data_IF_762677596774
#
_entry.id   IF_762677596774
#
_cell.length_a   1.000
_cell.length_b   1.000
_cell.length_c   1.000
_cell.angle_alpha   90.00
_cell.angle_beta   90.00
_cell.angle_gamma   90.00
#
_symmetry.space_group_name_H-M   'P 1'
#
loop_
_entity.id
_entity.type
_entity.pdbx_description
1 polymer ?
#
# COMPACT_ATOMS: atom_id res chain seq x y z
N UNK A 1 -24.61 16.01 -5.53
CA UNK A 1 -23.06 15.78 -6.06
C UNK A 1 -23.07 15.52 -7.15
N UNK A 2 -22.00 15.93 -8.28
CA UNK A 2 -21.22 15.41 -9.37
C UNK A 2 -21.09 13.79 -9.25
N UNK A 3 -20.79 13.32 -10.24
CA UNK A 3 -20.16 11.66 -10.14
C UNK A 3 -18.63 12.19 -9.42
N UNK A 4 -17.96 13.51 -10.39
CA UNK A 4 -16.42 13.66 -9.90
C UNK A 4 -16.57 13.97 -8.22
N UNK A 5 -17.36 14.56 -7.72
CA UNK A 5 -17.38 15.12 -6.37
C UNK A 5 -17.07 13.66 -5.57
N UNK A 6 -18.02 12.57 -5.66
CA UNK A 6 -17.69 11.40 -5.40
C UNK A 6 -16.75 10.64 -5.61
N UNK A 7 -16.10 10.52 -6.74
CA UNK A 7 -14.92 9.84 -6.81
C UNK A 7 -13.88 10.25 -5.92
N UNK A 8 -13.49 11.85 -6.40
CA UNK A 8 -12.56 12.81 -5.28
C UNK A 8 -12.35 12.21 -3.70
N UNK A 9 -13.74 12.40 -3.23
CA UNK A 9 -14.02 12.43 -1.62
C UNK A 9 -14.00 10.62 -1.61
N UNK A 10 -13.78 9.74 -2.50
CA UNK A 10 -13.59 8.20 -2.24
C UNK A 10 -12.34 8.32 -2.10
N UNK A 11 -11.50 8.49 -3.25
CA UNK A 11 -9.94 9.05 -3.23
C UNK A 11 -9.21 9.29 -1.86
N UNK A 12 -9.98 10.60 -1.63
CA UNK A 12 -9.28 10.94 -0.28
C UNK A 12 -9.50 10.26 1.07
N UNK A 13 -10.51 9.37 0.96
CA UNK A 13 -11.06 8.58 2.05
C UNK A 13 -9.69 7.47 2.35
N UNK A 14 -9.89 6.37 0.69
CA UNK A 14 -9.00 5.83 0.40
C UNK A 14 -7.32 6.27 1.37
N UNK A 15 -6.87 7.18 1.14
CA UNK A 15 -5.71 7.93 1.23
C UNK A 15 -5.10 8.35 3.10
N UNK A 16 -6.78 8.53 3.62
CA UNK A 16 -6.51 8.78 5.34
C UNK A 16 -6.48 7.37 5.79
N UNK A 17 -7.18 6.20 5.29
CA UNK A 17 -6.98 4.93 6.25
C UNK A 17 -5.66 4.75 6.46
N UNK A 18 -5.10 4.90 5.60
CA UNK A 18 -3.48 4.53 6.04
C UNK A 18 -2.56 5.16 6.54
N UNK A 19 -2.97 6.50 6.20
CA UNK A 19 -2.62 7.61 6.93
C UNK A 19 -2.69 7.32 8.77
N UNK A 20 -4.26 7.12 9.19
CA UNK A 20 -4.67 7.02 10.26
C UNK A 20 -3.92 5.65 11.26
N UNK A 21 -3.62 4.41 9.81
CA UNK A 21 -3.19 3.39 10.55
C UNK A 21 -1.77 3.60 10.84
N UNK A 22 -1.10 4.55 9.97
CA UNK A 22 0.02 4.82 10.35
C UNK A 22 0.25 5.67 11.80
N UNK A 23 -0.20 6.26 12.12
CA UNK A 23 -0.56 7.19 13.55
C UNK A 23 -0.65 5.77 14.72
N UNK A 24 -2.01 4.53 14.47
CA UNK A 24 -1.97 3.70 15.39
C UNK A 24 -1.23 2.39 15.36
N UNK A 25 -0.22 2.78 14.49
CA UNK A 25 1.19 1.69 14.37
C UNK A 25 1.95 2.62 15.14
N UNK A 26 2.07 3.50 15.38
CA UNK A 26 3.32 4.29 15.65
C UNK A 26 3.20 4.21 17.46
N UNK A 27 1.62 4.97 17.99
CA UNK A 27 1.33 5.16 19.13
C UNK A 27 1.28 3.65 19.58
N UNK A 28 1.20 2.41 18.85
CA UNK A 28 1.02 1.09 19.49
C UNK A 28 2.69 0.77 19.96
N UNK A 29 3.45 0.75 18.82
CA UNK A 29 5.23 0.81 19.35
C UNK A 29 5.51 1.38 20.96
N UNK A 30 5.14 2.39 21.39
CA UNK A 30 5.60 2.98 22.42
C UNK A 30 4.82 2.65 23.78
N UNK A 31 3.47 1.69 23.72
CA UNK A 31 3.58 0.70 24.58
C UNK A 31 3.75 -0.54 25.11
N UNK A 32 3.92 -0.98 26.33
CA UNK A 32 4.82 -2.25 26.38
C UNK A 32 4.02 -3.37 26.57
N UNK A 33 2.87 -3.52 25.44
CA UNK A 33 2.29 -4.77 24.70
C UNK A 33 2.72 -5.32 23.60
N UNK A 34 3.65 -6.34 23.13
CA UNK A 34 4.10 -7.03 22.24
C UNK A 34 2.90 -7.41 21.01
N UNK A 35 1.94 -7.83 21.64
CA UNK A 35 0.72 -8.41 20.84
C UNK A 35 -0.07 -6.99 20.28
N UNK A 36 -0.13 -6.15 20.89
CA UNK A 36 -0.92 -5.05 20.45
C UNK A 36 -0.22 -4.47 19.36
N UNK A 37 0.98 -3.86 19.54
CA UNK A 37 2.42 -3.56 18.18
C UNK A 37 2.12 -4.20 17.52
N UNK A 38 1.95 -5.67 17.40
CA UNK A 38 2.54 -6.32 16.22
C UNK A 38 0.85 -6.35 15.80
N UNK A 39 0.11 -6.48 16.12
CA UNK A 39 -1.56 -6.42 15.61
C UNK A 39 -1.45 -4.77 14.92
N UNK A 40 -1.15 -3.77 15.30
CA UNK A 40 -1.02 -2.87 14.57
C UNK A 40 -0.52 -2.48 13.49
N UNK A 41 1.01 -3.17 13.37
CA UNK A 41 2.00 -3.18 12.41
C UNK A 41 1.23 -3.85 10.95
N UNK A 42 0.82 -4.91 11.62
CA UNK A 42 0.05 -5.72 10.34
C UNK A 42 -1.30 -5.27 9.74
N UNK A 43 -2.15 -4.47 11.00
CA UNK A 43 -3.10 -3.62 10.34
C UNK A 43 -2.86 -2.35 9.40
N UNK A 44 -1.72 -1.83 9.98
CA UNK A 44 -0.79 -0.71 8.89
C UNK A 44 -0.81 -1.78 7.37
N UNK A 45 -0.02 -3.09 7.50
CA UNK A 45 0.05 -3.59 5.87
C UNK A 45 -1.40 -3.89 5.49
N UNK A 46 -2.11 -4.45 6.28
CA UNK A 46 -3.39 -4.36 5.37
C UNK A 46 -4.19 -3.18 5.26
N UNK A 47 -4.34 -2.52 5.86
CA UNK A 47 -4.80 -1.22 5.32
C UNK A 47 -4.16 -0.66 3.78
N UNK A 48 -2.68 -0.86 3.76
CA UNK A 48 -2.06 -0.39 2.02
C UNK A 48 -2.42 -1.50 1.39
N UNK A 49 -2.94 -2.52 1.43
CA UNK A 49 -3.65 -3.38 0.54
C UNK A 49 -5.32 -3.07 -0.06
N UNK A 50 -5.77 -2.94 1.02
CA UNK A 50 -7.06 -2.37 0.91
C UNK A 50 -7.08 -0.76 -0.19
N UNK A 51 -5.76 0.22 0.42
CA UNK A 51 -5.98 1.48 -0.33
C UNK A 51 -5.25 1.24 -1.65
N UNK A 52 -4.52 0.39 -1.88
CA UNK A 52 -4.04 -0.47 -3.24
C UNK A 52 -5.14 -0.75 -3.92
N UNK A 53 -6.12 -1.88 -3.49
CA UNK A 53 -7.30 -2.38 -4.11
C UNK A 53 -8.23 -1.08 -4.89
N UNK A 54 -8.85 -0.04 -3.98
CA UNK A 54 -9.40 1.13 -4.33
C UNK A 54 -8.57 2.29 -5.21
N UNK A 55 -7.11 1.91 -5.14
CA UNK A 55 -6.56 2.97 -6.26
C UNK A 55 -6.71 2.12 -7.18
N UNK A 56 -6.35 1.22 -7.64
CA UNK A 56 -6.23 0.20 -8.78
C UNK A 56 -7.63 0.03 -9.85
N UNK A 57 -8.81 0.03 -8.99
CA UNK A 57 -10.02 0.38 -9.57
C UNK A 57 -10.46 1.75 -9.68
N UNK A 58 -10.01 3.00 -9.30
CA UNK A 58 -10.08 3.97 -9.99
C UNK A 58 -9.30 4.06 -10.80
N UNK A 59 -7.93 3.69 -11.27
CA UNK A 59 -7.20 3.65 -12.07
C UNK A 59 -7.49 2.91 -13.15
N UNK A 60 -8.01 1.80 -12.92
CA UNK A 60 -9.05 1.08 -14.29
C UNK A 60 -9.67 2.14 -14.32
N UNK A 61 -10.61 2.51 -13.77
CA UNK A 61 -11.80 3.14 -14.43
C UNK A 61 -11.63 4.60 -15.36
N UNK A 62 -10.69 5.05 -14.66
CA UNK A 62 -10.02 6.61 -15.49
C UNK A 62 -9.01 6.34 -16.53
N UNK A 63 -8.00 5.00 -16.75
CA UNK A 63 -7.51 4.40 -17.91
C UNK A 63 -8.77 4.40 -18.88
N UNK A 64 -9.16 3.44 -18.39
CA UNK A 64 -10.82 3.68 -19.40
C UNK A 64 -11.51 4.53 -20.19
N UNK A 65 -12.00 5.52 -19.20
CA UNK A 65 -13.08 6.65 -19.53
C UNK A 65 -12.14 8.09 -19.80
N UNK A 66 -10.86 8.09 -19.60
CA UNK A 66 -9.89 9.62 -20.26
C UNK A 66 -8.45 8.92 -20.47
N UNK A 67 -8.84 7.78 -20.59
CA UNK A 67 -7.02 7.01 -21.35
C UNK A 67 -5.56 7.13 -20.48
N UNK A 68 -5.98 8.27 -19.68
CA UNK A 68 -4.89 8.79 -18.47
C UNK A 68 -4.21 7.54 -18.04
N UNK A 69 -2.71 7.43 -17.68
CA UNK A 69 -2.30 6.65 -16.92
C UNK A 69 -1.84 7.51 -15.63
N UNK A 70 -2.40 8.37 -14.84
CA UNK A 70 -1.98 9.30 -13.95
C UNK A 70 -2.36 8.34 -12.13
N UNK A 71 -3.45 7.91 -12.29
CA UNK A 71 -3.58 7.29 -11.21
C UNK A 71 -2.77 5.86 -11.22
N UNK A 72 -2.00 5.38 -12.24
CA UNK A 72 -1.04 4.42 -12.01
C UNK A 72 0.14 4.25 -11.09
N UNK A 73 -0.06 5.88 -12.25
CA UNK A 73 1.63 6.08 -11.39
C UNK A 73 1.67 6.79 -10.05
N UNK A 74 0.28 7.54 -9.64
CA UNK A 74 0.38 7.37 -8.22
C UNK A 74 -0.18 6.58 -7.22
N UNK A 75 -0.48 5.42 -7.93
CA UNK A 75 -0.56 3.96 -7.18
C UNK A 75 1.23 3.58 -6.95
N UNK A 76 1.95 3.94 -7.70
CA UNK A 76 2.80 3.22 -7.35
C UNK A 76 3.86 3.99 -6.48
N UNK A 77 3.84 5.38 -6.79
CA UNK A 77 4.33 6.57 -5.40
C UNK A 77 3.80 6.21 -4.51
N UNK A 78 2.36 5.59 -4.13
CA UNK A 78 1.66 5.65 -2.58
C UNK A 78 2.37 4.24 -2.24
N UNK A 79 2.45 2.58 -3.08
CA UNK A 79 3.20 1.68 -2.67
C UNK A 79 4.70 2.09 -2.45
N UNK A 80 5.27 2.66 -2.75
CA UNK A 80 6.36 3.01 -2.52
C UNK A 80 6.45 3.65 -1.32
N UNK A 81 6.24 4.31 -0.96
CA UNK A 81 6.18 5.66 0.38
C UNK A 81 5.47 4.25 1.34
N UNK A 82 4.36 3.94 1.14
CA UNK A 82 3.83 3.35 2.46
C UNK A 82 4.51 1.80 2.82
N UNK A 83 5.22 1.02 1.54
CA UNK A 83 5.83 0.06 1.73
C UNK A 83 7.18 0.57 2.75
N UNK A 84 7.81 1.44 1.98
CA UNK A 84 9.12 2.18 2.95
C UNK A 84 8.89 2.11 4.44
N UNK A 85 7.26 3.31 5.09
CA UNK A 85 6.98 3.27 6.22
C UNK A 85 6.60 1.76 6.88
N UNK A 86 6.12 1.24 6.11
CA UNK A 86 5.84 -0.31 6.83
C UNK A 86 7.34 -1.04 6.85
N UNK A 87 8.06 -1.02 6.20
CA UNK A 87 9.39 -1.45 6.44
C UNK A 87 10.09 -1.36 7.84
N UNK A 88 10.50 -0.12 7.78
CA UNK A 88 10.15 0.74 9.22
C UNK A 88 9.58 0.13 10.58
N UNK A 89 8.86 0.24 10.21
CA UNK A 89 7.88 -0.07 11.41
C UNK A 89 7.93 -1.43 12.03
N UNK A 90 7.72 -2.03 10.80
CA UNK A 90 8.68 -3.88 11.40
C UNK A 90 9.17 -3.54 11.98
N UNK A 91 11.01 -3.43 11.76
CA UNK A 91 12.12 -2.98 11.78
C UNK A 91 12.02 -2.59 13.74
N UNK A 92 11.46 -1.40 13.39
CA UNK A 92 11.55 -0.89 14.93
C UNK A 92 10.90 -2.10 16.06
N UNK A 93 9.36 -2.39 15.53
CA UNK A 93 8.80 -3.61 16.58
C UNK A 93 9.61 -4.48 16.74
N UNK A 94 10.93 -5.03 16.02
CA UNK A 94 11.80 -6.05 15.90
C UNK A 94 12.88 -5.65 17.25
N UNK A 95 13.32 -4.43 16.88
CA UNK A 95 14.51 -3.53 18.10
C UNK A 95 13.57 -3.29 19.07
N UNK A 96 12.40 -2.79 19.15
CA UNK A 96 11.46 -2.48 20.36
C UNK A 96 11.56 -3.37 21.20
N UNK A 97 11.24 -5.04 20.74
CA UNK A 97 10.83 -6.07 22.08
C UNK A 97 11.64 -7.30 21.67
N UNK A 98 13.26 -6.94 21.52
CA UNK A 98 14.02 -7.45 21.20
C UNK A 98 13.60 -9.10 20.40
N UNK A 99 12.76 -9.26 19.79
CA UNK A 99 12.09 -10.30 18.90
C UNK A 99 13.69 -10.51 18.45
N UNK A 100 13.52 -12.28 18.00
CA UNK A 100 14.30 -13.20 17.59
C UNK A 100 14.79 -12.56 15.66
N UNK A 101 15.68 -12.15 15.55
CA UNK A 101 15.90 -11.87 13.96
C UNK A 101 16.95 -12.27 13.08
N UNK A 102 16.46 -12.94 12.13
CA UNK A 102 17.96 -13.82 10.86
C UNK A 102 19.15 -12.75 10.86
N UNK A 103 18.74 -11.84 11.34
CA UNK A 103 20.03 -10.60 11.00
C UNK A 103 20.47 -10.08 12.08
N UNK A 104 21.80 -10.12 12.11
CA UNK A 104 22.28 -9.24 13.80
C UNK A 104 22.51 -7.54 13.80
N UNK A 105 22.01 -6.97 12.48
CA UNK A 105 22.14 -5.62 12.33
C UNK A 105 20.30 -5.06 12.46
N UNK A 106 20.29 -3.96 12.90
CA UNK A 106 18.81 -2.97 13.55
C UNK A 106 18.34 -2.71 12.09
N UNK A 107 18.68 -2.64 11.02
CA UNK A 107 18.09 -2.16 9.62
C UNK A 107 18.03 -3.06 8.31
N UNK A 108 18.95 -4.40 8.35
CA UNK A 108 18.43 -5.22 7.23
C UNK A 108 17.03 -5.82 7.00
N UNK A 109 16.40 -6.28 8.02
CA UNK A 109 15.70 -6.83 8.18
C UNK A 109 14.34 -5.58 7.42
N UNK A 110 14.09 -4.24 7.99
CA UNK A 110 13.21 -3.58 7.31
C UNK A 110 13.42 -3.42 6.34
N UNK A 111 14.69 -3.58 5.74
CA UNK A 111 14.77 -3.14 3.89
C UNK A 111 14.28 -4.15 3.40
N UNK A 112 15.03 -5.61 3.96
CA UNK A 112 14.19 -6.63 3.08
C UNK A 112 12.37 -6.94 2.97
N UNK A 113 12.49 -6.51 4.26
CA UNK A 113 10.50 -6.77 4.24
C UNK A 113 10.49 -5.41 3.25
N UNK A 114 10.58 -4.53 3.11
CA UNK A 114 10.16 -3.32 1.99
C UNK A 114 10.12 -3.60 0.83
N UNK A 115 11.81 -4.32 0.38
CA UNK A 115 11.73 -4.46 -0.58
C UNK A 115 10.77 -5.95 -1.01
N UNK A 116 10.81 -7.01 -0.41
CA UNK A 116 9.65 -8.08 -0.68
C UNK A 116 8.13 -7.54 -0.71
N UNK A 117 7.48 -6.64 -0.37
CA UNK A 117 6.17 -5.82 -0.07
C UNK A 117 6.33 -4.90 -1.77
N UNK A 118 7.52 -4.52 -2.11
CA UNK A 118 7.52 -3.57 -3.05
C UNK A 118 7.50 -4.40 -4.49
N UNK A 119 8.25 -5.34 -4.67
CA UNK A 119 8.22 -6.41 -5.32
C UNK A 119 7.18 -7.01 -5.79
N UNK A 120 6.40 -7.88 -4.57
CA UNK A 120 5.29 -8.26 -5.08
C UNK A 120 4.11 -6.98 -5.50
N UNK A 121 4.09 -5.93 -4.84
CA UNK A 121 2.88 -4.65 -5.38
C UNK A 121 3.46 -4.15 -6.42
N UNK A 122 4.56 -4.31 -7.27
CA UNK A 122 4.94 -4.02 -8.57
C UNK A 122 4.49 -5.05 -9.45
N UNK A 123 4.41 -6.34 -8.89
CA UNK A 123 4.13 -7.86 -10.26
C UNK A 123 2.90 -7.82 -9.79
N UNK A 124 1.94 -7.04 -8.87
CA UNK A 124 0.62 -7.09 -8.67
C UNK A 124 0.05 -6.29 -9.79
N UNK A 125 0.34 -5.06 -9.72
CA UNK A 125 0.09 -3.69 -10.71
C UNK A 125 0.70 -3.93 -12.20
N UNK A 126 1.70 -4.26 -11.90
CA UNK A 126 1.80 -4.53 -13.59
C UNK A 126 1.20 -5.64 -14.49
N UNK A 127 0.56 -7.21 -13.64
CA UNK A 127 0.07 -7.78 -13.80
C UNK A 127 -1.67 -7.38 -14.33
N UNK A 128 -2.08 -6.23 -13.44
CA UNK A 128 -3.06 -5.75 -13.52
C UNK A 128 -2.76 -4.89 -14.89
N UNK A 129 -2.25 -3.70 -14.82
CA UNK A 129 -1.98 -3.09 -15.96
C UNK A 129 -2.34 -3.71 -17.50
N UNK A 130 -1.18 -5.16 -17.27
CA UNK A 130 -0.84 -5.59 -18.72
C UNK A 130 -2.74 -6.44 -19.26
N UNK A 131 -3.70 -6.92 -17.76
CA UNK A 131 -4.60 -7.26 -18.05
C UNK A 131 -5.79 -6.47 -18.32
N UNK A 132 -5.59 -4.94 -17.74
CA UNK A 132 -6.06 -4.26 -18.48
C UNK A 132 -5.60 -3.27 -20.11
N UNK A 133 -4.40 -3.13 -20.28
CA UNK A 133 -4.37 -3.06 -21.72
C UNK A 133 -4.71 -4.37 -22.54
N UNK A 134 -4.33 -5.74 -22.36
CA UNK A 134 -5.31 -6.82 -23.10
C UNK A 134 -6.88 -6.64 -23.52
N UNK A 135 -7.48 -6.45 -22.23
CA UNK A 135 -8.79 -6.35 -22.20
C UNK A 135 -9.33 -5.03 -23.55
N UNK A 136 -8.85 -3.88 -23.25
CA UNK A 136 -8.96 -2.60 -24.39
C UNK A 136 -8.56 -3.08 -25.15
N UNK A 137 -7.48 -3.52 -25.59
CA UNK A 137 -7.32 -3.85 -27.00
C UNK A 137 -8.10 -4.80 -27.90
N UNK A 138 -8.61 -6.17 -27.13
CA UNK A 138 -9.37 -6.98 -27.65
C UNK A 138 -10.74 -6.38 -27.64
N UNK A 139 -11.44 -6.16 -27.10
CA UNK A 139 -12.85 -5.05 -27.07
C UNK A 139 -13.03 -4.18 -27.55
N UNK A 140 -12.21 -3.08 -27.89
CA UNK A 140 -12.42 -1.90 -28.73
C UNK A 140 -12.24 -2.00 -30.01
N UNK A 141 -11.73 -3.52 -30.51
CA UNK A 141 -11.61 -4.02 -31.91
C UNK A 141 -12.80 -4.43 -32.75
N UNK A 142 -13.83 -4.30 -31.99
CA UNK A 142 -15.16 -4.31 -32.45
C UNK A 142 -15.75 -3.13 -32.23
#
# INVERSE_FOLDING_TARGET
MSKKAILRTLVILVLLYPVYMLFKAGNALDLQDVQQARNSVLNYQVSIWISWVLLSVVSIYYKWSEKRNFFFYFTYGFLLVSCSVFGYFHQSLVNAYDLPSPFEDSYTLGVVVTLQNLVVSFVLTALLQAAVWWFTRRWHRR
#
